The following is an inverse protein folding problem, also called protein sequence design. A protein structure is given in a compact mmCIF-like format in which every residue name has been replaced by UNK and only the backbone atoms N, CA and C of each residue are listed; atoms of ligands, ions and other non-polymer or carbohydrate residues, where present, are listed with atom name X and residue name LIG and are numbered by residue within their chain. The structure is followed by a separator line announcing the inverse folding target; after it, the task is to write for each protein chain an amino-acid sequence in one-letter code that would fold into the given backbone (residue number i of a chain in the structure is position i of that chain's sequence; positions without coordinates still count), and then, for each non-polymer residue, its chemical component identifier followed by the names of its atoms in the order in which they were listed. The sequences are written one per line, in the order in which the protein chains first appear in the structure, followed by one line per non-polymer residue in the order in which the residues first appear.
data_IF_603174505970
#
_entry.id   IF_603174505970
#
_cell.length_a   1.000
_cell.length_b   1.000
_cell.length_c   1.000
_cell.angle_alpha   90.00
_cell.angle_beta   90.00
_cell.angle_gamma   90.00
#
_symmetry.space_group_name_H-M   'P 1'
#
loop_
_entity.id
_entity.type
_entity.pdbx_description
1 polymer ?
#
# COMPACT_ATOMS: atom_id res chain seq x y z
N UNK A 1 10.56 4.23 25.65
CA UNK A 1 10.92 3.92 24.09
C UNK A 1 10.87 5.45 23.99
N UNK A 2 12.20 5.73 23.13
CA UNK A 2 12.86 7.05 22.97
C UNK A 2 13.23 7.25 21.76
N UNK A 3 12.92 6.73 20.87
CA UNK A 3 12.68 7.07 19.75
C UNK A 3 11.68 7.09 18.82
N UNK A 4 11.53 8.17 18.29
CA UNK A 4 10.12 8.93 17.21
C UNK A 4 10.45 8.81 15.74
N UNK A 5 9.53 8.04 14.94
CA UNK A 5 9.45 8.48 13.23
C UNK A 5 8.26 9.76 12.71
N UNK A 6 9.68 10.47 12.19
CA UNK A 6 8.44 11.21 11.51
C UNK A 6 8.61 11.54 10.50
N UNK A 7 7.55 11.28 9.62
CA UNK A 7 7.70 11.24 8.35
C UNK A 7 6.83 12.45 7.48
N UNK A 8 7.03 12.98 6.15
CA UNK A 8 6.50 13.81 5.42
C UNK A 8 4.66 13.61 5.54
N UNK A 9 3.93 13.77 5.30
CA UNK A 9 2.46 13.56 5.16
C UNK A 9 2.21 13.06 3.46
N UNK A 10 1.95 12.41 3.59
CA UNK A 10 1.56 11.95 1.83
C UNK A 10 0.17 11.35 1.52
N UNK A 11 -0.57 12.39 0.74
CA UNK A 11 -2.06 12.44 0.46
C UNK A 11 -2.05 11.45 -0.53
N UNK A 12 -3.74 11.00 -0.34
CA UNK A 12 -4.27 9.91 -1.42
C UNK A 12 -4.21 8.71 -1.12
N UNK A 13 -3.95 7.61 -1.59
CA UNK A 13 -4.83 6.35 -1.85
C UNK A 13 -3.60 5.33 -1.49
N UNK A 14 -4.38 4.17 -0.48
CA UNK A 14 -3.22 3.32 0.22
C UNK A 14 -3.48 1.87 -0.44
N UNK A 15 -2.45 1.56 -1.16
CA UNK A 15 -2.39 0.40 -1.72
C UNK A 15 -1.58 -0.36 -0.84
N UNK A 16 -2.01 -1.76 -0.99
CA UNK A 16 -1.48 -3.07 -0.72
C UNK A 16 -1.16 -4.19 -1.67
N UNK A 17 -0.02 -4.79 -1.45
CA UNK A 17 0.34 -5.78 -2.37
C UNK A 17 1.32 -6.80 -1.58
N UNK A 18 0.84 -8.18 -1.83
CA UNK A 18 1.50 -9.59 -1.15
C UNK A 18 2.12 -9.86 -1.71
N UNK A 19 3.31 -10.61 -1.51
CA UNK A 19 4.29 -11.27 -2.13
C UNK A 19 4.29 -12.90 -1.59
N UNK A 20 4.21 -13.73 -2.60
CA UNK A 20 4.45 -15.41 -1.89
C UNK A 20 5.70 -15.84 -2.63
N UNK A 21 6.70 -16.56 -1.90
CA UNK A 21 7.84 -16.85 -2.24
C UNK A 21 8.14 -15.66 -3.26
N UNK A 22 8.41 -15.98 -4.66
CA UNK A 22 8.88 -14.59 -5.41
C UNK A 22 8.02 -13.82 -6.96
N UNK A 23 6.62 -14.40 -5.91
CA UNK A 23 5.40 -13.77 -7.13
C UNK A 23 4.58 -12.75 -6.17
N UNK A 24 4.42 -10.97 -6.71
CA UNK A 24 3.59 -10.75 -6.19
C UNK A 24 2.58 -10.85 -6.69
N UNK A 25 1.30 -10.90 -6.02
CA UNK A 25 -0.01 -11.05 -6.00
C UNK A 25 -0.59 -9.56 -6.56
N UNK A 26 -1.66 -9.72 -6.90
CA UNK A 26 -3.28 -8.58 -6.78
C UNK A 26 -2.66 -7.48 -6.27
N UNK A 27 -2.76 -6.00 -6.93
CA UNK A 27 -2.88 -5.12 -5.34
C UNK A 27 -3.97 -4.33 -4.95
N UNK A 28 -3.80 -4.39 -3.88
CA UNK A 28 -5.64 -4.34 -3.41
C UNK A 28 -5.49 -2.71 -3.19
N UNK A 29 -6.41 -2.00 -3.37
CA UNK A 29 -6.77 -0.94 -2.38
C UNK A 29 -7.47 -0.54 -1.48
N UNK A 30 -6.99 0.10 -0.08
CA UNK A 30 -7.63 0.16 1.45
C UNK A 30 -8.20 1.45 1.31
N UNK A 31 -9.68 1.33 1.13
CA UNK A 31 -10.56 2.56 1.57
C UNK A 31 -10.79 2.69 2.95
N UNK A 32 -10.33 3.84 3.77
CA UNK A 32 -10.92 4.24 4.92
C UNK A 32 -12.18 4.55 4.88
N UNK A 33 -12.91 4.18 5.53
CA UNK A 33 -14.73 4.27 5.98
C UNK A 33 -14.96 5.13 7.11
N UNK A 34 -15.60 6.13 7.17
CA UNK A 34 -15.55 7.12 8.34
C UNK A 34 -14.34 8.09 8.95
N UNK A 35 -13.38 8.10 8.11
CA UNK A 35 -12.58 8.71 8.73
C UNK A 35 -11.26 9.19 7.31
N UNK A 36 -10.36 10.16 7.55
CA UNK A 36 -9.64 10.64 6.45
C UNK A 36 -8.52 10.04 6.41
N UNK A 37 -7.70 8.87 7.51
CA UNK A 37 -6.57 7.95 7.08
C UNK A 37 -6.78 6.41 7.87
N UNK A 38 -6.58 5.45 7.27
CA UNK A 38 -6.72 4.55 7.88
C UNK A 38 -5.84 4.08 9.12
N UNK A 39 -6.57 4.09 10.22
CA UNK A 39 -6.26 4.12 11.51
C UNK A 39 -6.36 2.44 11.95
N UNK A 40 -6.29 2.54 13.24
CA UNK A 40 -6.31 1.22 13.66
C UNK A 40 -7.99 1.07 13.50
N UNK A 41 -8.52 2.08 13.99
CA UNK A 41 -10.37 1.81 13.72
C UNK A 41 -10.70 1.02 12.36
N UNK A 42 -9.92 1.54 11.99
CA UNK A 42 -10.31 1.37 10.10
C UNK A 42 -9.79 0.21 9.83
N UNK A 43 -8.65 -0.56 10.63
CA UNK A 43 -8.35 -1.65 10.07
C UNK A 43 -8.97 -3.36 11.09
N UNK A 44 -9.80 -3.19 12.72
CA UNK A 44 -10.44 -3.89 13.22
C UNK A 44 -11.66 -3.42 13.94
N UNK A 45 -12.26 -2.64 13.35
CA UNK A 45 -13.61 -2.35 12.97
C UNK A 45 -14.36 -3.05 11.95
N UNK A 46 -15.36 -3.98 11.89
CA UNK A 46 -15.95 -4.28 11.23
C UNK A 46 -16.94 -3.25 10.09
N UNK A 47 -16.06 -2.98 9.10
CA UNK A 47 -16.60 -1.95 8.34
C UNK A 47 -15.98 -0.55 8.19
N UNK A 48 -14.70 -0.44 8.88
CA UNK A 48 -14.15 0.68 9.19
C UNK A 48 -13.29 0.71 7.93
N UNK A 49 -12.93 -0.29 6.87
CA UNK A 49 -12.35 0.11 5.26
C UNK A 49 -13.66 -1.30 4.14
N UNK A 50 -13.02 -0.36 2.89
CA UNK A 50 -12.97 -1.04 1.80
C UNK A 50 -11.93 -1.75 0.88
N UNK A 51 -12.31 -2.93 0.94
CA UNK A 51 -11.26 -3.25 0.15
C UNK A 51 -11.41 -3.47 -1.56
N UNK A 52 -10.86 -2.77 -2.14
CA UNK A 52 -11.26 -3.05 -3.60
C UNK A 52 -9.59 -4.13 -4.27
N UNK A 53 -10.32 -5.22 -4.60
CA UNK A 53 -9.14 -6.16 -5.76
C UNK A 53 -9.59 -6.39 -6.43
N UNK A 54 -9.20 -6.30 -7.72
CA UNK A 54 -8.20 -5.23 -8.13
C UNK A 54 -8.18 -3.64 -7.77
N UNK A 55 -6.92 -3.20 -7.33
CA UNK A 55 -7.21 -1.76 -7.13
C UNK A 55 -7.24 -1.13 -8.73
N UNK A 56 -8.07 -0.18 -8.40
CA UNK A 56 -8.38 0.55 -9.56
C UNK A 56 -7.35 1.83 -9.79
N UNK A 57 -6.00 1.31 -10.68
CA UNK A 57 -5.30 2.61 -10.85
C UNK A 57 -4.66 2.71 -12.00
N UNK A 58 -3.85 3.09 -13.35
CA UNK A 58 -3.34 3.11 -14.35
C UNK A 58 -2.21 1.48 -14.25
N UNK A 59 -2.74 0.54 -15.28
CA UNK A 59 -1.82 -0.53 -15.51
C UNK A 59 -0.09 -0.21 -15.46
N UNK A 60 0.44 1.14 -15.66
CA UNK A 60 1.95 1.47 -14.98
C UNK A 60 1.61 1.09 -13.45
N UNK A 61 1.17 1.82 -12.32
CA UNK A 61 0.93 1.86 -11.34
C UNK A 61 1.03 0.62 -10.39
N UNK A 62 0.17 -0.29 -10.99
CA UNK A 62 -0.35 -1.81 -10.54
C UNK A 62 1.52 -2.47 -10.73
N UNK A 63 1.77 -2.58 -12.05
CA UNK A 63 2.97 -2.88 -12.48
C UNK A 63 4.00 -2.09 -11.57
N UNK A 64 4.57 -1.03 -10.99
CA UNK A 64 5.12 -0.36 -10.02
C UNK A 64 5.13 -1.41 -8.99
N UNK A 65 3.91 -0.90 -8.38
CA UNK A 65 3.54 -1.67 -6.84
C UNK A 65 3.92 -3.15 -6.83
N UNK A 66 3.48 -4.07 -7.72
CA UNK A 66 4.30 -5.33 -7.75
C UNK A 66 5.64 -5.72 -7.97
N UNK A 67 6.23 -4.81 -8.75
CA UNK A 67 7.73 -4.56 -8.67
C UNK A 67 8.19 -4.31 -7.54
N UNK A 68 7.74 -2.96 -6.54
CA UNK A 68 8.42 -2.71 -5.80
C UNK A 68 8.07 -3.96 -4.60
N UNK A 69 7.07 -4.07 -4.21
CA UNK A 69 6.84 -5.26 -3.09
C UNK A 69 7.39 -6.31 -3.36
N UNK A 70 7.71 -6.84 -4.68
CA UNK A 70 8.72 -8.21 -4.71
C UNK A 70 10.15 -7.52 -4.48
N UNK A 71 10.13 -6.44 -4.95
CA UNK A 71 11.69 -6.06 -4.24
C UNK A 71 11.98 -5.65 -2.81
N UNK A 72 11.11 -5.38 -2.21
CA UNK A 72 10.83 -5.05 -0.57
C UNK A 72 11.08 -6.48 0.11
N UNK A 73 9.89 -7.18 -0.39
CA UNK A 73 10.23 -8.85 0.20
C UNK A 73 11.70 -9.52 0.03
N UNK A 74 12.32 -9.22 -1.16
CA UNK A 74 13.81 -9.98 -1.54
C UNK A 74 14.55 -8.58 -0.26
N UNK A 75 14.76 -7.87 -0.86
CA UNK A 75 15.52 -6.82 -0.11
C UNK A 75 15.92 -6.97 1.95
N UNK A 76 14.55 -7.44 2.29
CA UNK A 76 14.77 -7.29 3.75
C UNK A 76 14.91 -8.75 4.26
N UNK A 77 14.90 -10.55 2.99
CA UNK A 77 14.93 -11.15 3.32
C UNK A 77 13.48 -12.14 3.26
N UNK A 78 12.29 -11.60 3.37
CA UNK A 78 11.13 -12.55 3.68
C UNK A 78 10.98 -13.62 2.78
N UNK A 79 10.64 -14.65 3.37
CA UNK A 79 9.98 -15.95 3.52
C UNK A 79 9.05 -16.50 3.58
N UNK A 80 8.31 -17.10 2.40
CA UNK A 80 6.92 -17.59 2.90
C UNK A 80 5.85 -16.36 2.04
N UNK A 81 5.43 -15.34 2.94
CA UNK A 81 4.23 -14.82 2.22
C UNK A 81 4.71 -13.43 2.95
N UNK A 82 4.55 -12.04 2.30
CA UNK A 82 4.77 -10.83 3.15
C UNK A 82 3.43 -9.84 2.25
N UNK A 83 3.86 -8.52 3.05
CA UNK A 83 2.58 -7.64 2.71
C UNK A 83 3.24 -6.60 2.31
N UNK A 84 3.25 -5.47 1.46
CA UNK A 84 3.95 -4.31 1.65
C UNK A 84 2.84 -2.72 1.05
N UNK A 85 2.78 -2.36 2.13
CA UNK A 85 1.81 -0.93 2.25
C UNK A 85 2.46 -0.02 1.42
N UNK A 86 1.78 0.97 0.66
CA UNK A 86 1.97 2.49 0.11
C UNK A 86 1.41 2.74 -0.02
N UNK A 87 1.70 4.82 0.05
CA UNK A 87 1.15 5.26 -0.42
C UNK A 87 0.96 5.77 -1.78
N UNK A 88 -0.36 5.85 -2.26
CA UNK A 88 0.19 7.27 -4.03
C UNK A 88 -0.75 8.56 -3.81
N UNK A 89 0.09 9.36 -4.14
CA UNK A 89 -0.66 10.26 -4.67
C UNK A 89 -0.79 10.65 -5.70
N UNK A 90 -2.14 10.87 -6.44
CA UNK A 90 -2.38 11.07 -7.59
C UNK A 90 -2.52 12.22 -8.25
N UNK A 91 -2.63 13.53 -7.76
CA UNK A 91 -2.32 14.58 -8.38
C UNK A 91 -1.42 15.98 -8.55
N UNK A 92 -0.20 15.38 -8.76
CA UNK A 92 0.44 16.11 -9.34
C UNK A 92 1.11 15.79 -10.78
N UNK A 93 1.37 14.40 -11.27
CA UNK A 93 1.62 14.35 -12.44
C UNK A 93 1.47 12.96 -13.13
N UNK A 94 1.00 12.67 -14.18
CA UNK A 94 0.24 11.36 -14.79
C UNK A 94 0.64 9.87 -14.05
N UNK A 95 2.11 10.25 -13.51
CA UNK A 95 2.25 8.72 -12.67
C UNK A 95 2.17 9.02 -11.58
N UNK A 96 1.48 10.07 -10.66
CA UNK A 96 1.32 10.27 -9.43
C UNK A 96 3.00 9.93 -8.53
N UNK A 97 2.79 10.11 -7.35
CA UNK A 97 4.07 9.63 -6.97
C UNK A 97 3.61 8.28 -5.45
N UNK A 98 4.50 7.49 -5.66
CA UNK A 98 4.49 6.38 -5.19
C UNK A 98 5.35 6.38 -4.19
N UNK A 99 4.96 6.24 -2.84
CA UNK A 99 5.90 6.31 -1.46
C UNK A 99 5.57 4.81 -0.95
N UNK A 100 6.73 4.09 -0.17
CA UNK A 100 7.06 3.35 0.42
C UNK A 100 7.45 3.24 2.06
#
# INVERSE_FOLDING_TARGET
GDTFMVDRYIHGRELTCAVMGDVALGVCEIIPTGHSFYDYDSKYVAGGSKHECPAKVSPNIYQKIQTLALKAHQAVGCRGVSRSDFRYDDRHSENGEVVW
#
